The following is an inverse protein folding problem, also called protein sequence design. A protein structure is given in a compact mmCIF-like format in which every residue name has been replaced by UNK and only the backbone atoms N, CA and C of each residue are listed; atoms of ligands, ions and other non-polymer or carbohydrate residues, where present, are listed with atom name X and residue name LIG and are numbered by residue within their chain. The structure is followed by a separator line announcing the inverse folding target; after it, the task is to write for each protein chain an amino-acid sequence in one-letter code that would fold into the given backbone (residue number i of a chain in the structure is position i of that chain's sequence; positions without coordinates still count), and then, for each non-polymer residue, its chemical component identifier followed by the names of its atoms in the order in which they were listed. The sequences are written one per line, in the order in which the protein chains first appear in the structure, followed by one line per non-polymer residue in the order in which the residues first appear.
data_IF_802782584582
#
_entry.id   IF_802782584582
#
_cell.length_a   1.000
_cell.length_b   1.000
_cell.length_c   1.000
_cell.angle_alpha   90.00
_cell.angle_beta   90.00
_cell.angle_gamma   90.00
#
_symmetry.space_group_name_H-M   'P 1'
#
loop_
_entity.id
_entity.type
_entity.pdbx_description
1 polymer ?
#
# COMPACT_ATOMS: atom_id res chain seq x y z
N UNK A 1 22.92 -6.51 31.21
CA UNK A 1 22.77 -7.41 30.65
C UNK A 1 21.50 -8.02 30.89
N UNK A 2 21.01 -8.35 32.03
CA UNK A 2 19.83 -9.46 32.08
C UNK A 2 18.87 -8.41 31.75
N UNK A 3 18.66 -7.20 32.19
CA UNK A 3 17.68 -6.06 31.18
C UNK A 3 17.26 -6.29 29.88
N UNK A 4 18.31 -6.07 29.17
CA UNK A 4 18.05 -6.54 27.31
C UNK A 4 17.70 -7.06 26.71
N UNK A 5 18.49 -8.62 27.81
CA UNK A 5 17.25 -9.85 27.38
C UNK A 5 16.17 -10.15 27.48
N UNK A 6 15.80 -9.78 29.21
CA UNK A 6 14.33 -9.84 29.08
C UNK A 6 13.45 -9.39 28.03
N UNK A 7 13.97 -7.75 28.07
CA UNK A 7 13.39 -7.07 26.92
C UNK A 7 13.15 -7.25 25.67
N UNK A 8 13.97 -8.20 25.08
CA UNK A 8 14.05 -8.48 23.68
C UNK A 8 12.89 -9.49 23.89
N UNK A 9 12.95 -10.39 24.91
CA UNK A 9 11.77 -11.64 24.92
C UNK A 9 10.47 -10.96 24.79
N UNK A 10 10.44 -10.59 25.35
CA UNK A 10 8.68 -10.03 25.53
C UNK A 10 8.28 -9.45 24.38
N UNK A 11 9.57 -8.05 23.22
CA UNK A 11 8.92 -7.88 22.51
C UNK A 11 9.02 -8.61 20.99
N UNK A 12 9.89 -10.03 21.14
CA UNK A 12 10.55 -11.16 20.02
C UNK A 12 9.00 -11.68 19.45
N UNK A 13 7.73 -11.96 20.10
CA UNK A 13 6.76 -12.31 19.71
C UNK A 13 5.66 -12.04 18.92
N UNK A 14 5.55 -10.36 19.62
CA UNK A 14 5.30 -9.18 18.93
C UNK A 14 5.83 -8.95 17.30
N UNK A 15 7.05 -8.86 17.34
CA UNK A 15 7.59 -8.43 16.10
C UNK A 15 7.47 -9.76 14.63
N UNK A 16 7.63 -10.71 15.37
CA UNK A 16 7.06 -12.30 14.83
C UNK A 16 6.58 -12.53 14.19
N UNK A 17 4.88 -11.84 14.89
CA UNK A 17 3.83 -11.79 14.50
C UNK A 17 3.29 -10.68 13.57
N UNK A 18 4.24 -9.64 13.40
CA UNK A 18 3.54 -8.52 12.39
C UNK A 18 4.19 -9.03 11.59
N UNK A 19 5.37 -9.89 11.54
CA UNK A 19 6.25 -9.90 10.05
C UNK A 19 5.38 -11.13 9.29
N UNK A 20 4.66 -12.13 10.16
CA UNK A 20 3.75 -13.07 9.31
C UNK A 20 2.03 -12.23 9.29
N UNK A 21 1.97 -11.77 10.02
CA UNK A 21 0.89 -10.70 9.61
C UNK A 21 0.90 -10.12 8.21
N UNK A 22 2.06 -9.18 8.05
CA UNK A 22 2.60 -8.46 6.37
C UNK A 22 2.60 -9.99 5.06
N UNK A 23 3.55 -10.70 5.55
CA UNK A 23 3.98 -11.74 5.05
C UNK A 23 2.20 -12.16 4.38
N UNK A 24 1.52 -12.57 5.29
CA UNK A 24 -0.09 -13.29 5.38
C UNK A 24 -0.81 -12.37 4.57
N UNK A 25 -0.40 -10.77 4.45
CA UNK A 25 -1.38 -9.73 3.65
C UNK A 25 -1.21 -9.81 2.49
N UNK A 26 0.58 -10.09 2.24
CA UNK A 26 0.76 -10.02 0.59
C UNK A 26 0.99 -11.42 -0.92
N UNK A 27 0.93 -12.44 0.54
CA UNK A 27 1.36 -13.32 -0.18
C UNK A 27 -0.19 -13.77 -1.26
N UNK A 28 -1.65 -13.26 -0.97
CA UNK A 28 -2.58 -13.23 -2.18
C UNK A 28 -2.01 -12.71 -3.10
N UNK A 29 -2.14 -11.34 -2.52
CA UNK A 29 -1.06 -10.48 -3.57
C UNK A 29 -0.29 -11.17 -4.98
N UNK A 30 0.64 -11.65 -4.74
CA UNK A 30 1.16 -12.81 -5.47
C UNK A 30 1.17 -13.40 -6.96
N UNK A 31 -0.19 -13.98 -6.20
CA UNK A 31 -1.29 -14.82 -7.61
C UNK A 31 -2.24 -14.01 -8.23
N UNK A 32 -1.89 -12.16 -8.41
CA UNK A 32 -2.75 -11.71 -9.27
C UNK A 32 -2.22 -11.49 -10.42
N UNK A 33 -2.98 -12.03 -12.08
CA UNK A 33 -2.83 -12.15 -13.26
C UNK A 33 -2.21 -10.94 -14.09
N UNK A 34 -2.20 -10.59 -14.90
CA UNK A 34 -2.52 -9.04 -15.98
C UNK A 34 -1.18 -8.37 -15.87
N UNK A 35 -0.95 -7.04 -16.30
CA UNK A 35 0.16 -6.96 -16.59
C UNK A 35 0.41 -5.80 -15.19
N UNK A 36 -0.88 -5.34 -15.12
CA UNK A 36 -1.32 -4.31 -13.49
C UNK A 36 -1.14 -5.21 -12.46
N UNK A 37 -0.83 -6.65 -12.38
CA UNK A 37 -0.70 -7.80 -11.67
C UNK A 37 0.75 -7.87 -11.13
N UNK A 38 1.28 -7.81 -12.65
CA UNK A 38 3.27 -7.52 -12.25
C UNK A 38 3.54 -6.41 -11.18
N UNK A 39 3.26 -5.33 -11.63
CA UNK A 39 3.46 -4.26 -10.83
C UNK A 39 3.34 -4.13 -9.25
N UNK A 40 1.79 -4.86 -8.92
CA UNK A 40 2.06 -5.41 -7.74
C UNK A 40 2.45 -6.25 -7.30
N UNK A 41 3.06 -7.41 -7.71
CA UNK A 41 3.91 -8.60 -7.10
C UNK A 41 4.98 -7.84 -6.94
N UNK A 42 5.70 -7.49 -8.03
CA UNK A 42 7.06 -6.43 -7.98
C UNK A 42 7.35 -5.77 -6.40
N UNK A 43 6.21 -4.99 -5.97
CA UNK A 43 6.01 -4.25 -4.87
C UNK A 43 5.78 -5.07 -3.83
N UNK A 44 5.20 -6.22 -3.58
CA UNK A 44 4.76 -6.99 -2.64
C UNK A 44 5.73 -7.81 -2.45
N UNK A 45 6.86 -8.03 -3.28
CA UNK A 45 7.83 -9.00 -3.09
C UNK A 45 8.99 -7.57 -2.44
N UNK A 46 9.48 -7.14 -2.63
CA UNK A 46 9.95 -5.74 -2.01
C UNK A 46 9.44 -5.72 -0.89
N UNK A 47 8.40 -5.39 -0.40
CA UNK A 47 8.26 -5.21 0.59
C UNK A 47 8.24 -5.88 1.62
N UNK A 48 8.32 -7.34 1.34
CA UNK A 48 7.50 -8.54 1.77
C UNK A 48 9.08 -8.64 2.49
N UNK A 49 10.36 -8.58 1.63
CA UNK A 49 11.97 -9.20 1.83
C UNK A 49 12.20 -8.23 2.98
N UNK A 50 11.79 -6.47 2.98
CA UNK A 50 12.22 -5.49 3.40
C UNK A 50 11.91 -5.67 4.90
N UNK A 51 11.27 -6.03 4.90
CA UNK A 51 10.14 -6.69 6.11
C UNK A 51 11.01 -8.01 6.92
N UNK A 52 11.40 -8.92 6.50
CA UNK A 52 11.70 -9.66 6.53
C UNK A 52 13.47 -9.62 7.09
N UNK A 53 14.37 -8.85 6.55
CA UNK A 53 15.40 -8.29 6.87
C UNK A 53 15.29 -7.60 7.82
N UNK A 54 14.10 -6.37 8.11
CA UNK A 54 13.96 -5.86 8.90
C UNK A 54 13.93 -6.20 10.72
N UNK A 55 13.12 -7.36 10.51
CA UNK A 55 12.91 -8.21 11.57
C UNK A 55 14.08 -9.03 11.75
N UNK A 56 15.11 -9.55 11.08
CA UNK A 56 16.29 -9.95 11.77
C UNK A 56 16.98 -8.84 12.44
N UNK A 57 17.47 -7.87 11.51
CA UNK A 57 17.86 -6.47 12.37
C UNK A 57 17.16 -5.87 13.71
N UNK A 58 16.14 -5.46 13.99
CA UNK A 58 15.58 -5.81 14.98
C UNK A 58 15.58 -6.43 16.11
N UNK A 59 15.69 -7.93 15.51
CA UNK A 59 15.71 -9.24 16.70
C UNK A 59 17.19 -9.54 17.17
N UNK A 60 18.05 -8.85 16.18
CA UNK A 60 19.57 -8.78 16.39
C UNK A 60 20.15 -7.88 16.73
N UNK A 61 20.28 -6.68 16.33
CA UNK A 61 21.26 -5.39 16.68
C UNK A 61 20.47 -4.46 17.67
N UNK A 62 19.16 -4.70 17.63
CA UNK A 62 18.38 -3.56 18.81
C UNK A 62 18.42 -3.96 20.67
N UNK A 63 18.66 -5.30 20.73
CA UNK A 63 19.06 -5.83 21.80
C UNK A 63 20.68 -5.65 21.95
N UNK A 64 21.89 -5.67 21.54
CA UNK A 64 23.08 -5.85 21.07
C UNK A 64 23.68 -4.39 21.68
N UNK A 65 22.79 -3.11 20.98
CA UNK A 65 22.81 -1.80 21.01
C UNK A 65 22.34 -1.74 22.55
N UNK A 66 21.24 -1.77 22.46
CA UNK A 66 20.75 -1.73 23.83
C UNK A 66 21.63 -2.38 25.53
N UNK A 67 22.25 -3.35 25.11
CA UNK A 67 23.32 -3.69 26.18
C UNK A 67 24.59 -2.72 26.10
N UNK A 68 25.20 -2.35 24.93
CA UNK A 68 26.16 -2.11 24.67
C UNK A 68 25.75 -0.42 25.14
N UNK A 69 25.19 0.16 24.38
CA UNK A 69 24.99 1.95 24.12
C UNK A 69 24.10 2.56 25.06
N UNK A 70 23.66 1.85 26.09
CA UNK A 70 22.60 2.49 27.08
C UNK A 70 23.52 2.59 28.62
N UNK A 71 23.35 3.95 28.63
CA UNK A 71 24.29 4.37 30.21
C UNK A 71 23.08 4.61 31.24
N UNK A 72 23.38 4.38 32.31
CA UNK A 72 22.00 4.74 33.14
C UNK A 72 22.22 6.24 33.18
N UNK A 73 21.01 6.41 33.02
CA UNK A 73 20.56 7.88 33.03
C UNK A 73 20.86 8.47 34.77
N UNK A 74 21.80 9.29 35.14
CA UNK A 74 21.86 10.14 36.25
C UNK A 74 21.38 11.68 35.87
N UNK A 75 19.60 11.90 36.44
CA UNK A 75 19.20 13.16 36.04
C UNK A 75 18.72 13.87 35.51
N UNK A 76 17.33 13.47 34.99
CA UNK A 76 16.51 13.58 33.90
C UNK A 76 16.34 15.38 33.64
N UNK A 77 16.68 15.69 32.70
CA UNK A 77 16.81 17.13 32.31
C UNK A 77 15.09 17.68 32.54
N UNK A 78 15.05 19.23 32.97
CA UNK A 78 13.95 19.89 32.78
C UNK A 78 12.71 19.29 31.76
N UNK A 79 13.09 19.41 30.20
CA UNK A 79 12.43 18.99 28.94
C UNK A 79 11.64 17.50 29.15
N UNK A 80 12.76 16.40 29.97
CA UNK A 80 12.03 15.50 29.93
C UNK A 80 10.90 15.10 30.42
N UNK A 81 11.59 16.05 32.14
CA UNK A 81 10.51 15.82 33.28
C UNK A 81 9.03 16.41 32.70
N UNK A 82 9.29 17.22 31.87
CA UNK A 82 7.71 17.78 31.36
C UNK A 82 7.22 17.01 30.62
N UNK A 83 8.29 16.52 29.72
CA UNK A 83 7.35 15.56 28.23
C UNK A 83 6.98 14.08 29.42
N UNK A 84 7.65 13.73 30.10
CA UNK A 84 6.96 12.65 31.55
C UNK A 84 6.04 13.11 32.16
N UNK A 85 5.50 14.30 32.09
CA UNK A 85 4.58 14.76 33.03
C UNK A 85 3.33 14.82 31.90
N UNK A 86 3.49 15.03 30.90
CA UNK A 86 2.66 15.30 29.57
C UNK A 86 2.23 13.71 29.29
N UNK A 87 3.12 12.69 29.24
CA UNK A 87 2.92 11.34 28.69
C UNK A 87 2.40 10.83 29.82
N UNK A 88 2.58 11.39 31.20
CA UNK A 88 1.40 10.53 32.59
C UNK A 88 0.51 11.21 32.01
N UNK A 89 0.03 12.58 31.85
CA UNK A 89 -1.60 12.82 31.92
C UNK A 89 -2.10 12.18 30.46
N UNK A 90 -1.32 11.83 29.31
CA UNK A 90 -2.23 11.32 28.25
C UNK A 90 -2.69 9.99 28.86
N UNK A 91 -1.28 8.95 29.34
CA UNK A 91 -1.73 7.94 29.89
C UNK A 91 -2.66 7.55 31.05
N UNK A 92 -2.95 8.59 32.00
CA UNK A 92 -3.96 8.72 32.80
C UNK A 92 -5.34 8.91 32.31
N UNK A 93 -4.95 9.83 31.40
CA UNK A 93 -6.74 10.69 30.76
C UNK A 93 -6.88 8.92 29.77
N UNK A 94 -6.25 8.57 28.85
CA UNK A 94 -6.78 7.47 28.03
C UNK A 94 -6.91 6.18 29.28
N UNK A 95 -6.79 6.09 30.41
CA UNK A 95 -6.87 5.05 31.23
C UNK A 95 -8.46 5.36 31.90
N UNK A 96 -8.35 6.74 32.11
CA UNK A 96 -10.12 7.11 32.80
C UNK A 96 -11.11 7.06 31.94
N UNK A 97 -10.66 7.65 30.31
CA UNK A 97 -11.41 7.10 29.44
C UNK A 97 -11.92 5.80 29.23
N UNK A 98 -10.82 4.78 29.05
CA UNK A 98 -11.46 3.67 29.08
C UNK A 98 -12.25 2.89 29.92
N UNK A 99 -11.84 3.00 31.36
CA UNK A 99 -12.72 2.88 32.70
C UNK A 99 -13.87 3.64 32.52
N UNK A 100 -14.23 4.84 32.00
CA UNK A 100 -15.49 5.27 31.91
C UNK A 100 -16.61 4.69 30.49
N UNK A 101 -15.81 4.14 29.21
CA UNK A 101 -16.13 3.27 28.63
C UNK A 101 -17.03 2.22 28.60
N UNK A 102 -15.60 1.62 29.84
CA UNK A 102 -15.81 -0.51 29.94
C UNK A 102 -16.66 -0.37 31.16
N UNK A 103 -16.55 0.80 32.23
CA UNK A 103 -17.71 0.63 33.67
C UNK A 103 -18.66 0.72 33.35
N UNK A 104 -19.41 1.43 32.62
CA UNK A 104 -20.52 1.41 32.68
C UNK A 104 -21.48 1.06 31.06
N UNK A 105 -22.26 -0.21 31.11
CA UNK A 105 -23.10 -0.45 30.05
C UNK A 105 -23.97 -0.10 29.26
N UNK A 106 -24.21 1.30 29.50
CA UNK A 106 -24.67 2.46 28.01
C UNK A 106 -23.54 3.36 27.56
N UNK A 107 -22.55 3.28 28.32
CA UNK A 107 -21.26 3.83 27.83
C UNK A 107 -20.88 2.78 26.30
N UNK A 108 -20.57 1.21 26.95
CA UNK A 108 -20.09 0.66 25.83
C UNK A 108 -20.68 0.61 24.42
N UNK A 109 -21.78 0.17 25.08
CA UNK A 109 -23.26 0.45 23.84
C UNK A 109 -23.14 1.56 22.93
N UNK A 110 -23.20 2.85 24.10
CA UNK A 110 -22.86 3.83 22.70
C UNK A 110 -21.71 4.18 21.91
N UNK A 111 -20.85 3.34 22.79
CA UNK A 111 -19.47 3.45 21.71
C UNK A 111 -19.54 2.18 20.86
N UNK A 112 -20.28 1.18 20.94
CA UNK A 112 -20.02 0.26 19.43
C UNK A 112 -21.31 0.70 18.79
N UNK A 113 -22.34 1.36 18.89
CA UNK A 113 -23.38 1.98 18.40
C UNK A 113 -22.49 3.42 17.52
N UNK A 114 -21.57 3.77 17.86
CA UNK A 114 -21.30 5.44 17.03
C UNK A 114 -19.90 4.05 16.11
N UNK A 115 -19.46 3.34 16.47
CA UNK A 115 -18.65 2.39 15.51
C UNK A 115 -19.78 1.99 14.68
N UNK A 116 -20.63 1.04 14.51
CA UNK A 116 -21.43 1.27 13.40
C UNK A 116 -21.75 2.04 13.17
N UNK A 117 -22.27 3.25 13.11
CA UNK A 117 -22.71 4.11 12.75
C UNK A 117 -21.68 5.11 11.76
N UNK A 118 -20.27 5.18 12.68
CA UNK A 118 -19.61 5.54 11.53
C UNK A 118 -18.83 4.17 10.26
N UNK A 119 -18.92 2.68 10.87
CA UNK A 119 -18.45 1.93 9.53
C UNK A 119 -19.64 1.96 8.44
N UNK A 120 -21.32 1.72 8.75
CA UNK A 120 -22.59 2.31 8.18
C UNK A 120 -22.45 3.64 6.42
N UNK A 121 -21.67 4.73 7.56
CA UNK A 121 -20.94 5.75 6.72
C UNK A 121 -20.11 5.83 6.25
N UNK A 122 -19.11 5.04 6.46
CA UNK A 122 -17.82 4.74 5.27
C UNK A 122 -18.02 3.79 4.36
N UNK A 123 -19.41 2.99 4.52
CA UNK A 123 -19.80 2.03 3.37
C UNK A 123 -20.56 2.94 2.37
N UNK A 124 -21.81 3.76 2.62
CA UNK A 124 -22.53 4.43 2.30
C UNK A 124 -21.34 5.86 1.20
N UNK A 125 -20.43 6.71 1.83
CA UNK A 125 -19.63 7.33 0.96
C UNK A 125 -18.66 6.32 0.14
N UNK A 126 -18.28 4.73 0.60
CA UNK A 126 -17.81 4.35 -0.41
C UNK A 126 -18.08 3.46 -1.57
N UNK A 127 -19.97 4.10 -1.86
CA UNK A 127 -20.57 4.02 -3.22
C UNK A 127 -20.90 4.88 -3.78
N UNK A 128 -20.35 5.95 -3.02
CA UNK A 128 -20.58 7.30 -3.87
C UNK A 128 -18.93 7.74 -4.79
N UNK A 129 -18.16 7.09 -4.36
CA UNK A 129 -16.82 7.29 -4.53
C UNK A 129 -17.29 6.68 -6.54
N UNK A 130 -16.59 7.68 -7.47
CA UNK A 130 -16.30 6.80 -8.76
C UNK A 130 -15.01 5.98 -8.46
N UNK A 131 -15.45 5.08 -9.27
CA UNK A 131 -13.79 3.79 -9.33
C UNK A 131 -13.41 4.51 -10.95
N UNK A 132 -12.24 5.39 -10.78
CA UNK A 132 -11.10 5.11 -11.48
C UNK A 132 -9.71 4.41 -11.60
N UNK A 133 -9.46 3.76 -12.05
CA UNK A 133 -8.36 2.60 -11.96
C UNK A 133 -7.05 2.87 -11.95
N UNK A 134 -7.04 4.11 -12.46
CA UNK A 134 -5.87 4.89 -12.97
C UNK A 134 -6.23 6.19 -13.26
N UNK A 135 -5.97 7.65 -12.77
CA UNK A 135 -6.07 8.97 -13.23
C UNK A 135 -5.04 9.11 -14.73
N UNK A 136 -5.47 9.58 -15.50
CA UNK A 136 -4.89 10.11 -16.56
C UNK A 136 -3.64 10.76 -16.87
N UNK A 137 -2.64 9.94 -17.10
CA UNK A 137 -1.39 10.67 -16.76
C UNK A 137 -1.00 10.93 -17.60
N UNK A 138 -0.84 12.33 -18.09
CA UNK A 138 -0.31 13.21 -19.47
C UNK A 138 1.37 12.78 -19.94
N UNK A 139 1.32 11.48 -20.38
CA UNK A 139 2.15 11.03 -20.94
C UNK A 139 2.83 12.38 -22.29
N UNK A 140 2.79 13.15 -22.06
CA UNK A 140 3.54 14.31 -23.16
C UNK A 140 3.10 13.88 -24.54
N UNK A 141 2.18 12.91 -24.72
CA UNK A 141 2.11 12.13 -26.10
C UNK A 141 0.88 12.48 -26.92
N UNK A 142 0.04 12.80 -28.01
CA UNK A 142 -0.75 12.74 -28.55
C UNK A 142 -1.06 11.79 -29.84
N UNK A 143 -1.63 10.87 -29.46
CA UNK A 143 -2.01 9.98 -30.51
C UNK A 143 -3.38 10.42 -31.32
N UNK A 144 -2.73 10.83 -32.65
CA UNK A 144 -3.44 11.65 -33.76
C UNK A 144 -3.55 10.13 -34.60
N UNK A 145 -5.21 9.86 -34.72
CA UNK A 145 -5.39 8.58 -35.65
C UNK A 145 -5.89 9.31 -37.19
N UNK A 146 -4.92 9.58 -38.20
CA UNK A 146 -5.89 10.04 -39.40
C UNK A 146 -6.51 9.02 -40.46
N UNK A 147 -7.52 8.93 -40.52
CA UNK A 147 -8.41 8.09 -41.35
C UNK A 147 -8.79 8.17 -42.77
N UNK A 148 -7.82 8.35 -43.27
CA UNK A 148 -7.30 8.76 -44.93
C UNK A 148 -8.40 8.27 -45.51
N UNK A 149 -9.49 8.68 -46.61
CA UNK A 149 -10.37 7.92 -46.92
C UNK A 149 -9.73 6.83 -48.39
N UNK A 150 -10.13 6.10 -48.15
CA UNK A 150 -9.22 4.87 -49.30
C UNK A 150 -10.01 5.19 -50.41
N UNK A 151 -9.07 5.50 -51.24
CA UNK A 151 -9.17 6.06 -52.81
C UNK A 151 -10.15 4.61 -53.17
N UNK A 152 -10.82 4.81 -54.32
CA UNK A 152 -11.58 3.22 -54.91
C UNK A 152 -10.45 3.38 -55.76
N UNK A 153 -9.70 1.61 -55.99
CA UNK A 153 -9.25 1.31 -57.11
C UNK A 153 -9.17 2.10 -58.08
N UNK A 154 -8.17 3.03 -58.95
CA UNK A 154 -7.86 3.31 -60.12
C UNK A 154 -7.98 2.03 -60.89
N UNK A 155 -9.69 1.21 -61.22
CA UNK A 155 -9.57 0.27 -63.07
C UNK A 155 -8.81 1.19 -63.59
N UNK A 156 -7.82 0.89 -64.24
CA UNK A 156 -7.02 1.79 -65.24
C UNK A 156 -8.02 1.04 -66.40
N UNK A 157 -8.53 1.84 -66.77
CA UNK A 157 -9.79 1.01 -68.25
C UNK A 157 -8.70 0.43 -69.01
N UNK A 158 -8.32 -0.31 -69.47
CA UNK A 158 -7.39 -1.64 -70.31
C UNK A 158 -7.78 -0.67 -71.56
N UNK A 159 -7.04 0.33 -72.03
CA UNK A 159 -6.92 0.76 -73.55
C UNK A 159 -7.43 -0.52 -74.82
N UNK A 160 -8.29 0.00 -75.34
CA UNK A 160 -8.81 -0.74 -76.45
C UNK A 160 -7.66 -1.34 -77.39
N UNK A 161 -7.85 -2.90 -77.69
CA UNK A 161 -6.18 -2.71 -78.65
C UNK A 161 -6.51 -2.19 -80.12
N UNK A 162 -5.77 -1.63 -79.83
CA UNK A 162 -4.72 -0.91 -81.42
C UNK A 162 -4.47 -1.94 -82.41
N UNK A 163 -4.83 -2.19 -83.59
CA UNK A 163 -4.99 -2.75 -84.44
C UNK A 163 -2.99 -3.52 -84.66
N UNK A 164 -1.92 -3.52 -84.08
CA UNK A 164 -0.71 -3.35 -84.54
C UNK A 164 0.20 -3.98 -83.59
N UNK A 165 -0.45 -4.23 -81.92
CA UNK A 165 0.21 -4.85 -81.04
C UNK A 165 -0.08 -5.90 -80.03
N UNK A 166 0.82 -7.19 -80.14
CA UNK A 166 0.22 -8.56 -79.63
C UNK A 166 0.35 -8.39 -78.50
N UNK A 167 -1.00 -8.75 -77.87
CA UNK A 167 -1.24 -9.06 -76.72
C UNK A 167 -0.97 -9.14 -75.35
N UNK A 168 0.04 -9.06 -75.33
CA UNK A 168 1.16 -9.55 -73.89
C UNK A 168 1.28 -8.38 -72.78
N UNK A 169 1.00 -7.49 -73.17
CA UNK A 169 1.48 -6.40 -72.37
C UNK A 169 0.51 -5.16 -72.18
N UNK A 170 -0.98 -5.48 -72.08
CA UNK A 170 -1.50 -4.82 -72.15
C UNK A 170 -2.61 -5.05 -70.43
N UNK A 171 -1.73 -5.32 -69.61
CA UNK A 171 -2.67 -5.16 -68.18
C UNK A 171 -0.74 -5.64 -67.12
#
# INVERSE_FOLDING_TARGET
MVAAQRGARQVFFAVVATTIVLISVFAPLMFLPGYIGKLFVELAVAITAAVAFSALLALSLSPMLASKLLRPAHGEGFIARRVDAGMNRLRNSYHASLDALLGRRAASVAAVSLVVVLAGLAFALFTVLPRELVPNEDRGRVDINIQGRRAPATTIPCRPPSRWRPASRAC
#
